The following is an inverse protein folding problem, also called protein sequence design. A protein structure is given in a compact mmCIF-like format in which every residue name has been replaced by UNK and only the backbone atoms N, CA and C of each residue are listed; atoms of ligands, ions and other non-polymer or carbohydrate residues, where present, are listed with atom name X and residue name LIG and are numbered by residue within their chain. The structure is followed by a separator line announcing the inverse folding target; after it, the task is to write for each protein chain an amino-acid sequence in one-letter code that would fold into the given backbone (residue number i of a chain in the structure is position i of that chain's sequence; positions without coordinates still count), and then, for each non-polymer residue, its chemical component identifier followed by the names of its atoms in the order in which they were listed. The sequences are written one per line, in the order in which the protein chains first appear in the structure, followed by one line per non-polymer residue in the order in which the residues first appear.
data_IF_977933904021
#
_entry.id   IF_977933904021
#
_cell.length_a   1.000
_cell.length_b   1.000
_cell.length_c   1.000
_cell.angle_alpha   90.00
_cell.angle_beta   90.00
_cell.angle_gamma   90.00
#
_symmetry.space_group_name_H-M   'P 1'
#
loop_
_entity.id
_entity.type
_entity.pdbx_description
1 polymer ?
#
# COMPACT_ATOMS: atom_id res chain seq x y z
N UNK A 1 -16.97 -7.04 4.37
CA UNK A 1 -17.44 -7.86 3.20
C UNK A 1 -18.34 -8.77 3.92
N UNK A 2 -18.23 -10.11 4.75
CA UNK A 2 -18.83 -10.80 5.46
C UNK A 2 -20.51 -10.60 5.99
N UNK A 3 -20.64 -8.62 6.37
CA UNK A 3 -21.84 -8.75 6.70
C UNK A 3 -22.78 -8.07 5.65
N UNK A 4 -22.26 -8.15 4.05
CA UNK A 4 -23.29 -7.53 3.13
C UNK A 4 -23.27 -9.43 2.32
N UNK A 5 -23.19 -10.45 2.98
CA UNK A 5 -23.18 -11.77 2.50
C UNK A 5 -24.35 -12.33 3.43
N UNK A 6 -24.16 -11.86 4.37
CA UNK A 6 -25.53 -12.60 5.68
C UNK A 6 -26.34 -11.92 5.99
N UNK A 7 -26.01 -10.18 5.54
CA UNK A 7 -27.31 -9.38 5.88
C UNK A 7 -28.02 -9.35 4.92
N UNK A 8 -28.62 -9.55 4.10
CA UNK A 8 -29.39 -9.46 2.98
C UNK A 8 -30.04 -8.09 2.40
N UNK A 9 -29.19 -7.10 1.67
CA UNK A 9 -29.69 -5.91 1.15
C UNK A 9 -28.96 -4.74 2.15
N UNK A 10 -28.60 -3.08 1.65
CA UNK A 10 -28.85 -2.24 2.34
C UNK A 10 -28.94 -2.44 3.50
N UNK A 11 -28.14 -1.77 4.42
CA UNK A 11 -28.07 -1.56 5.91
C UNK A 11 -27.87 0.15 6.09
N UNK A 12 -29.01 0.72 7.51
CA UNK A 12 -28.37 2.13 7.73
C UNK A 12 -27.50 2.40 9.13
N UNK A 13 -27.20 3.27 9.27
CA UNK A 13 -26.61 3.50 10.49
C UNK A 13 -26.99 2.63 12.04
N UNK A 14 -28.49 2.21 12.17
CA UNK A 14 -29.06 1.49 13.25
C UNK A 14 -28.63 0.47 13.35
N UNK A 15 -27.94 -0.42 12.20
CA UNK A 15 -27.14 -2.45 12.18
C UNK A 15 -26.25 -1.56 13.22
N UNK A 16 -25.14 -0.53 13.95
CA UNK A 16 -24.20 -0.39 14.23
C UNK A 16 -24.55 -0.09 15.88
N UNK A 17 -25.67 0.37 15.79
CA UNK A 17 -26.32 1.38 17.29
C UNK A 17 -26.04 -0.02 18.66
N UNK A 18 -25.34 0.12 19.66
CA UNK A 18 -24.91 -0.14 20.86
C UNK A 18 -26.23 -0.84 21.02
N UNK A 19 -26.96 -0.28 21.52
CA UNK A 19 -28.51 -0.58 22.21
C UNK A 19 -28.89 -1.69 20.67
N UNK A 20 -28.67 -1.72 20.08
CA UNK A 20 -29.68 -3.05 18.96
C UNK A 20 -28.97 -4.69 19.52
N UNK A 21 -29.37 -5.15 20.29
CA UNK A 21 -29.26 -6.08 20.61
C UNK A 21 -29.29 -7.14 19.38
N UNK A 22 -29.92 -7.34 18.95
CA UNK A 22 -30.09 -8.59 17.36
C UNK A 22 -29.24 -8.01 16.71
N UNK A 23 -28.97 -6.74 16.16
CA UNK A 23 -27.50 -6.29 15.12
C UNK A 23 -26.62 -7.24 16.69
N UNK A 24 -26.60 -6.70 17.23
CA UNK A 24 -25.04 -6.96 18.29
C UNK A 24 -25.01 -8.43 18.13
N UNK A 25 -25.98 -9.65 18.25
CA UNK A 25 -25.71 -10.55 17.96
C UNK A 25 -25.74 -11.21 16.42
N UNK A 26 -25.90 -10.59 15.50
CA UNK A 26 -25.45 -10.53 14.22
C UNK A 26 -23.75 -10.26 13.77
N UNK A 27 -23.81 -9.19 13.95
CA UNK A 27 -22.17 -8.46 14.47
C UNK A 27 -20.78 -9.44 14.83
N UNK A 28 -21.71 -10.34 16.26
CA UNK A 28 -21.03 -11.07 16.66
C UNK A 28 -20.96 -12.60 16.19
N UNK A 29 -21.76 -12.98 15.46
CA UNK A 29 -21.47 -14.46 14.04
C UNK A 29 -21.01 -14.12 13.23
N UNK A 30 -21.28 -12.56 12.77
CA UNK A 30 -20.48 -12.09 11.08
C UNK A 30 -18.63 -12.12 11.66
N UNK A 31 -18.18 -12.01 12.81
CA UNK A 31 -17.07 -11.37 13.20
C UNK A 31 -16.66 -12.99 13.33
N UNK A 32 -17.39 -14.18 14.15
CA UNK A 32 -16.79 -15.44 14.08
C UNK A 32 -16.51 -16.01 12.74
N UNK A 33 -17.29 -15.88 12.30
CA UNK A 33 -17.15 -16.57 10.46
C UNK A 33 -16.33 -16.28 10.15
N UNK A 34 -15.59 -14.87 9.92
CA UNK A 34 -14.50 -14.43 9.23
C UNK A 34 -13.66 -14.88 10.12
N UNK A 35 -13.11 -14.81 11.61
CA UNK A 35 -12.25 -15.24 12.08
C UNK A 35 -11.76 -17.36 11.84
N UNK A 36 -12.84 -17.43 11.42
CA UNK A 36 -12.69 -19.28 11.18
C UNK A 36 -12.30 -19.30 9.90
N UNK A 37 -12.78 -18.34 9.17
CA UNK A 37 -12.26 -18.85 8.07
C UNK A 37 -10.89 -18.23 7.43
N UNK A 38 -10.11 -17.15 8.44
CA UNK A 38 -8.86 -16.60 8.46
C UNK A 38 -8.00 -17.78 9.32
N UNK A 39 -8.38 -18.12 9.97
CA UNK A 39 -7.70 -19.27 10.61
C UNK A 39 -7.89 -20.61 9.85
N UNK A 40 -8.70 -21.03 9.13
CA UNK A 40 -8.29 -21.99 8.28
C UNK A 40 -7.64 -21.90 6.78
N UNK A 41 -7.74 -20.25 6.67
CA UNK A 41 -6.50 -20.16 5.71
C UNK A 41 -4.96 -20.38 5.89
N UNK A 42 -4.70 -19.81 7.12
CA UNK A 42 -3.62 -20.45 7.97
C UNK A 42 -3.10 -21.75 7.98
N UNK A 43 -3.91 -22.41 8.32
CA UNK A 43 -4.04 -24.07 9.00
C UNK A 43 -3.91 -24.45 7.27
N UNK A 44 -4.38 -24.34 6.02
CA UNK A 44 -4.52 -25.06 4.94
C UNK A 44 -3.29 -24.51 4.34
N UNK A 45 -2.00 -23.49 4.94
CA UNK A 45 -1.07 -22.55 4.05
C UNK A 45 -1.55 -22.14 3.05
N UNK A 46 -2.54 -21.80 3.14
CA UNK A 46 -3.21 -20.69 1.53
C UNK A 46 -2.56 -18.95 1.74
N UNK A 47 -2.23 -18.80 2.93
CA UNK A 47 -1.53 -17.68 3.41
C UNK A 47 -1.06 -18.10 4.55
N UNK A 48 0.49 -16.93 4.62
CA UNK A 48 1.11 -16.83 5.97
C UNK A 48 0.49 -15.48 6.84
N UNK A 49 -0.36 -14.52 6.27
CA UNK A 49 -0.73 -13.60 6.85
C UNK A 49 -2.22 -13.32 6.81
N UNK A 50 -3.15 -13.32 7.69
CA UNK A 50 -4.40 -13.15 7.76
C UNK A 50 -4.77 -11.23 8.23
N UNK A 51 -5.20 -10.29 6.76
CA UNK A 51 -5.50 -8.89 7.64
C UNK A 51 -7.27 -9.41 8.31
N UNK A 52 -7.51 -9.05 9.47
CA UNK A 52 -8.79 -9.00 10.14
C UNK A 52 -9.71 -7.43 10.09
N UNK A 53 -10.08 -7.12 9.07
CA UNK A 53 -10.29 -5.58 8.87
C UNK A 53 -12.01 -5.23 9.67
N UNK A 54 -11.99 -4.97 10.92
CA UNK A 54 -13.03 -4.79 11.14
C UNK A 54 -12.93 -3.17 12.72
N UNK A 55 -13.65 -3.12 13.03
CA UNK A 55 -13.51 -1.92 13.92
C UNK A 55 -12.78 -1.95 15.03
N UNK A 56 -13.27 -3.09 15.26
CA UNK A 56 -12.41 -3.59 16.90
C UNK A 56 -12.79 -3.24 18.19
N UNK A 57 -13.42 -2.28 18.35
CA UNK A 57 -13.30 -0.51 18.86
C UNK A 57 -13.08 -1.16 20.14
N UNK A 58 -13.35 -1.52 21.33
CA UNK A 58 -13.65 -2.62 22.46
C UNK A 58 -12.49 -3.27 22.94
N UNK A 59 -12.05 -3.04 24.09
CA UNK A 59 -11.21 -4.17 24.71
C UNK A 59 -11.62 -5.49 24.65
N UNK A 60 -12.55 -5.75 24.98
CA UNK A 60 -13.55 -6.99 25.28
C UNK A 60 -13.37 -7.74 24.29
N UNK A 61 -13.67 -6.96 22.43
CA UNK A 61 -13.79 -7.39 21.22
C UNK A 61 -12.15 -8.02 20.97
N UNK A 62 -11.22 -6.78 21.10
CA UNK A 62 -9.53 -7.57 20.54
C UNK A 62 -9.39 -8.88 21.32
N UNK A 63 -9.83 -8.59 22.90
CA UNK A 63 -9.05 -9.70 23.84
C UNK A 63 -9.61 -10.98 23.39
N UNK A 64 -11.33 -11.26 23.04
CA UNK A 64 -12.13 -12.00 22.88
C UNK A 64 -11.20 -13.06 21.47
N UNK A 65 -11.08 -12.19 20.61
CA UNK A 65 -10.98 -12.80 19.07
C UNK A 65 -9.07 -13.32 19.25
N UNK A 66 -8.29 -12.92 20.27
CA UNK A 66 -6.96 -13.29 20.51
C UNK A 66 -7.18 -14.63 21.10
N UNK A 67 -7.79 -14.52 22.61
CA UNK A 67 -8.37 -15.91 22.97
C UNK A 67 -8.85 -17.14 22.24
N UNK A 68 -9.97 -16.52 21.19
CA UNK A 68 -10.16 -17.47 20.16
C UNK A 68 -9.21 -17.61 18.62
N UNK A 69 -8.33 -17.16 18.60
CA UNK A 69 -7.70 -17.36 17.53
C UNK A 69 -6.14 -18.67 18.89
N UNK A 70 -5.89 -18.06 19.95
CA UNK A 70 -5.04 -18.99 20.48
C UNK A 70 -5.72 -20.20 20.32
N UNK A 71 -6.55 -20.53 21.00
CA UNK A 71 -7.80 -21.77 21.18
C UNK A 71 -7.38 -22.60 20.24
N UNK A 72 -7.48 -22.06 18.26
CA UNK A 72 -7.45 -22.55 17.83
C UNK A 72 -6.31 -22.75 16.97
N UNK A 73 -5.93 -21.48 16.81
CA UNK A 73 -4.38 -21.96 16.10
C UNK A 73 -3.19 -20.45 16.59
N UNK A 74 -1.79 -21.64 16.71
CA UNK A 74 -0.70 -20.60 17.63
C UNK A 74 -0.50 -19.74 15.96
N UNK A 75 -0.41 -18.58 15.90
CA UNK A 75 0.15 -17.71 15.47
C UNK A 75 0.57 -16.44 16.09
N UNK A 76 0.94 -15.08 15.48
CA UNK A 76 1.07 -13.69 16.04
C UNK A 76 0.14 -13.11 15.81
N UNK A 77 -0.47 -12.39 16.35
CA UNK A 77 -1.85 -10.96 16.45
C UNK A 77 -0.78 -9.98 16.38
N UNK A 78 -1.21 -8.65 15.31
CA UNK A 78 -0.52 -7.45 15.58
C UNK A 78 -1.98 -6.50 15.39
N UNK A 79 -2.09 -5.80 16.27
CA UNK A 79 -2.80 -5.01 16.05
C UNK A 79 -2.66 -3.29 15.59
N UNK A 80 -3.71 -2.82 14.86
CA UNK A 80 -2.84 -2.12 14.00
C UNK A 80 -3.92 -0.85 14.16
N UNK A 81 -4.15 0.38 14.40
CA UNK A 81 -5.16 1.52 15.03
C UNK A 81 -4.62 2.73 13.97
N UNK A 82 -5.77 3.04 13.61
CA UNK A 82 -5.96 4.00 12.62
C UNK A 82 -7.00 5.58 13.67
N UNK A 83 -6.01 6.03 13.86
CA UNK A 83 -7.01 7.20 14.67
C UNK A 83 -6.61 8.93 14.05
N UNK A 84 -7.91 9.13 13.34
CA UNK A 84 -8.19 10.47 12.57
C UNK A 84 -8.58 11.35 12.87
N UNK A 85 -8.15 12.62 13.83
CA UNK A 85 -8.96 13.77 14.43
C UNK A 85 -9.00 15.05 13.51
N UNK A 86 -8.64 14.89 12.53
CA UNK A 86 -8.66 16.12 11.23
C UNK A 86 -10.27 16.65 10.38
N UNK A 87 -10.75 16.95 11.19
CA UNK A 87 -12.10 17.34 10.58
C UNK A 87 -12.22 16.91 8.86
N UNK A 88 -11.32 17.64 8.14
CA UNK A 88 -11.31 18.21 6.78
C UNK A 88 -10.63 16.87 6.16
N UNK A 89 -9.83 15.70 6.29
CA UNK A 89 -9.42 14.76 6.06
C UNK A 89 -10.81 13.61 6.56
N UNK A 90 -11.69 13.65 7.22
CA UNK A 90 -12.76 13.12 8.04
C UNK A 90 -13.85 13.22 6.71
N UNK A 91 -14.22 14.45 6.33
CA UNK A 91 -15.05 15.32 5.79
C UNK A 91 -14.80 14.51 4.44
N UNK A 92 -13.38 14.64 3.98
CA UNK A 92 -12.84 14.06 2.49
C UNK A 92 -13.67 12.58 2.33
N UNK A 93 -13.42 12.07 3.25
CA UNK A 93 -13.54 10.34 3.52
C UNK A 93 -14.86 10.16 3.24
N UNK A 94 -15.85 10.61 3.69
CA UNK A 94 -16.70 10.82 3.28
C UNK A 94 -17.45 10.91 2.53
N UNK A 95 -17.09 11.73 1.14
CA UNK A 95 -17.34 11.64 -0.03
C UNK A 95 -17.06 10.64 -1.08
N UNK A 96 -15.39 10.39 -0.67
CA UNK A 96 -14.83 8.96 -1.24
C UNK A 96 -15.68 7.47 -1.04
N UNK A 97 -16.26 7.30 0.49
CA UNK A 97 -17.30 6.37 0.77
C UNK A 97 -18.55 6.51 0.18
N UNK A 98 -19.03 7.60 -0.30
CA UNK A 98 -20.36 7.61 -1.11
C UNK A 98 -19.91 6.62 -2.48
N UNK A 99 -18.82 7.56 -3.08
CA UNK A 99 -18.37 6.90 -4.61
C UNK A 99 -18.19 5.77 -4.58
N UNK A 100 -17.81 5.17 -3.81
CA UNK A 100 -17.20 3.63 -3.89
C UNK A 100 -17.74 2.25 -2.64
N UNK A 101 -18.89 2.91 -1.65
CA UNK A 101 -19.77 1.96 -0.52
C UNK A 101 -21.13 1.20 -2.04
N UNK A 102 -20.85 0.10 -2.35
CA UNK A 102 -22.53 -0.39 -2.48
C UNK A 102 -23.67 -0.24 -1.32
N UNK A 103 -23.22 0.15 -0.05
CA UNK A 103 -24.74 0.83 0.78
C UNK A 103 -25.44 1.77 0.18
N UNK A 104 -24.33 2.55 0.17
CA UNK A 104 -24.84 4.14 -0.57
C UNK A 104 -25.00 4.76 -2.06
N UNK A 105 -24.82 3.47 -3.02
CA UNK A 105 -24.88 3.78 -3.99
C UNK A 105 -26.00 4.39 -4.84
N UNK A 106 -27.25 4.53 -3.83
CA UNK A 106 -28.63 5.27 -4.30
C UNK A 106 -29.16 6.01 -3.20
N UNK A 107 -28.18 6.40 -2.23
CA UNK A 107 -28.64 7.63 -1.98
C UNK A 107 -28.36 8.82 -2.02
N UNK A 108 -28.77 10.16 -1.80
CA UNK A 108 -28.30 11.22 -1.84
C UNK A 108 -27.17 11.52 -0.92
N UNK A 109 -25.99 12.66 -1.39
CA UNK A 109 -24.84 13.09 -0.53
C UNK A 109 -25.45 13.34 0.50
N UNK A 110 -26.35 14.28 1.40
CA UNK A 110 -26.70 14.36 2.40
C UNK A 110 -27.38 13.18 3.34
N UNK A 111 -28.19 12.42 3.11
CA UNK A 111 -28.84 11.79 3.61
C UNK A 111 -27.17 10.10 3.62
N UNK A 112 -26.51 10.24 2.92
CA UNK A 112 -25.30 9.40 3.14
C UNK A 112 -24.60 9.70 4.15
N UNK A 113 -24.40 11.30 4.21
CA UNK A 113 -23.59 11.67 5.44
C UNK A 113 -24.13 12.12 6.85
N UNK A 114 -25.50 11.73 6.72
CA UNK A 114 -26.14 12.02 8.20
C UNK A 114 -25.82 10.46 8.31
N UNK A 115 -26.40 9.68 7.79
CA UNK A 115 -26.47 8.11 8.18
C UNK A 115 -24.88 7.79 8.75
N UNK A 116 -23.99 7.78 7.85
CA UNK A 116 -22.40 7.85 8.31
C UNK A 116 -22.15 8.45 9.32
N UNK A 117 -22.48 9.78 9.47
CA UNK A 117 -22.09 10.60 10.81
C UNK A 117 -22.95 9.79 12.05
N UNK A 118 -23.59 9.50 11.94
CA UNK A 118 -24.65 8.58 12.70
C UNK A 118 -23.81 7.58 13.30
N UNK A 119 -23.50 6.83 12.24
CA UNK A 119 -22.48 5.93 12.28
C UNK A 119 -21.26 5.48 12.96
N UNK A 120 -20.79 6.91 12.93
CA UNK A 120 -19.35 7.28 13.58
C UNK A 120 -19.58 7.64 14.84
N UNK A 121 -20.80 7.92 15.09
CA UNK A 121 -21.07 8.23 16.92
C UNK A 121 -21.53 7.21 17.60
N UNK A 122 -22.24 6.19 16.80
CA UNK A 122 -22.49 4.62 17.58
C UNK A 122 -21.30 3.96 18.09
N UNK A 123 -19.93 4.30 17.26
CA UNK A 123 -18.68 3.44 17.25
C UNK A 123 -17.67 4.60 18.74
N UNK A 124 -18.12 5.99 18.32
CA UNK A 124 -17.48 6.57 19.75
C UNK A 124 -17.83 6.57 20.91
N UNK A 125 -19.45 6.31 20.75
CA UNK A 125 -19.95 6.04 22.15
C UNK A 125 -19.03 4.58 23.00
N UNK A 126 -19.12 4.03 22.18
CA UNK A 126 -18.30 2.88 22.81
C UNK A 126 -16.67 2.80 22.20
N UNK A 127 -16.03 3.26 21.89
CA UNK A 127 -14.75 2.84 21.60
C UNK A 127 -13.80 3.29 22.48
N UNK A 128 -13.06 2.43 22.82
CA UNK A 128 -11.72 2.04 23.60
C UNK A 128 -10.71 1.95 22.82
N UNK A 129 -10.11 3.25 22.70
CA UNK A 129 -8.35 3.15 22.60
C UNK A 129 -7.25 2.35 22.81
N UNK A 130 -6.45 1.36 21.86
CA UNK A 130 -5.67 1.01 22.53
C UNK A 130 -4.59 1.50 23.83
N UNK A 131 -4.54 1.01 25.01
CA UNK A 131 -4.30 1.29 25.52
C UNK A 131 -2.65 0.56 26.64
N UNK A 132 -1.52 1.04 26.45
CA UNK A 132 -0.75 0.37 26.76
C UNK A 132 -0.24 0.14 28.68
N UNK A 133 -1.21 0.68 28.97
CA UNK A 133 -0.97 0.02 30.74
C UNK A 133 -2.06 -0.91 30.81
N UNK A 134 -3.19 -1.00 29.95
CA UNK A 134 -4.21 -2.02 30.37
C UNK A 134 -4.16 -3.38 29.26
N UNK A 135 -3.16 -2.63 27.76
CA UNK A 135 -3.63 -3.94 26.78
C UNK A 135 -2.19 -4.28 27.22
N UNK A 136 -1.14 -4.02 28.20
CA UNK A 136 0.56 -3.99 27.76
C UNK A 136 1.29 -5.09 27.22
N UNK A 137 0.37 -6.35 26.85
CA UNK A 137 0.86 -7.44 26.72
C UNK A 137 0.49 -7.76 24.99
N UNK A 138 0.27 -6.79 24.40
CA UNK A 138 -0.61 -7.04 23.12
C UNK A 138 0.30 -6.35 22.34
N UNK A 139 0.57 -7.08 20.86
CA UNK A 139 1.88 -6.22 20.61
C UNK A 139 0.96 -4.95 19.82
N UNK A 140 1.32 -3.93 19.16
CA UNK A 140 -0.12 -2.63 18.62
C UNK A 140 0.67 -2.08 18.02
N UNK A 141 0.32 -1.29 16.84
CA UNK A 141 0.83 0.19 16.30
C UNK A 141 -0.35 0.85 15.98
N UNK A 142 -0.14 1.98 16.70
CA UNK A 142 -1.50 3.21 16.60
C UNK A 142 -0.59 4.50 15.53
N UNK A 143 -1.35 4.75 14.81
CA UNK A 143 -1.07 5.61 13.30
C UNK A 143 -2.55 6.96 14.13
N UNK A 144 -1.67 7.84 14.36
CA UNK A 144 -2.35 9.18 14.53
C UNK A 144 -2.24 10.62 13.21
N UNK A 145 -3.24 10.45 12.90
CA UNK A 145 -3.40 11.50 12.28
C UNK A 145 -3.33 11.94 10.94
N UNK A 146 -2.64 10.36 10.00
CA UNK A 146 -2.24 9.87 8.77
C UNK A 146 -0.73 9.92 8.93
N UNK A 147 -0.32 9.43 9.98
CA UNK A 147 1.67 9.37 10.33
C UNK A 147 2.06 10.12 10.97
N UNK A 148 1.78 11.35 10.94
CA UNK A 148 2.16 12.61 12.00
C UNK A 148 2.64 11.80 13.11
N UNK A 149 1.76 11.35 13.94
CA UNK A 149 2.52 10.38 14.84
C UNK A 149 2.31 8.98 15.19
N UNK A 150 3.33 7.83 15.46
CA UNK A 150 3.36 6.56 15.27
C UNK A 150 3.83 5.91 16.91
N UNK A 151 2.67 5.53 17.62
CA UNK A 151 2.74 4.88 18.76
C UNK A 151 3.05 3.48 18.74
N UNK A 152 3.85 2.76 19.50
CA UNK A 152 4.47 1.25 19.10
C UNK A 152 4.38 0.55 20.43
N UNK A 153 3.38 -0.68 20.91
CA UNK A 153 3.80 -1.29 22.04
C UNK A 153 3.99 -2.44 21.68
N UNK A 154 4.87 -3.29 22.30
CA UNK A 154 5.43 -4.85 22.09
C UNK A 154 5.47 -4.99 20.48
N UNK A 155 6.01 -4.57 19.30
CA UNK A 155 6.28 -4.87 18.31
C UNK A 155 7.40 -5.66 18.27
N UNK A 156 7.80 -6.77 17.86
CA UNK A 156 9.09 -7.69 17.67
C UNK A 156 9.28 -8.36 16.73
N UNK A 157 10.62 -9.07 16.38
CA UNK A 157 10.36 -9.76 15.20
C UNK A 157 10.63 -9.12 14.28
N UNK A 158 11.00 -10.16 12.87
CA UNK A 158 11.05 -9.08 11.92
C UNK A 158 9.94 -8.77 10.92
N UNK A 159 8.66 -9.50 10.64
CA UNK A 159 7.56 -8.99 9.89
C UNK A 159 7.06 -7.91 10.72
N UNK A 160 6.79 -7.81 11.57
CA UNK A 160 5.55 -6.91 12.44
C UNK A 160 6.94 -5.49 12.48
N UNK A 161 8.22 -5.39 12.50
CA UNK A 161 9.15 -4.35 12.50
C UNK A 161 8.88 -3.94 11.12
N UNK A 162 8.65 -4.84 10.24
CA UNK A 162 8.77 -4.16 8.53
C UNK A 162 7.16 -3.36 8.41
N UNK A 163 5.95 -4.25 8.96
CA UNK A 163 4.96 -3.42 9.14
C UNK A 163 5.03 -2.22 9.72
N UNK A 164 5.63 -2.20 10.55
CA UNK A 164 5.78 -0.35 11.45
C UNK A 164 6.32 0.60 10.39
N UNK A 165 7.86 -0.01 9.66
CA UNK A 165 8.35 0.80 9.20
C UNK A 165 7.82 1.10 8.11
N UNK A 166 6.75 -0.22 7.34
CA UNK A 166 6.14 0.51 5.96
C UNK A 166 5.23 1.71 6.33
N UNK A 167 4.30 1.38 7.44
CA UNK A 167 3.35 2.23 8.44
C UNK A 167 3.82 3.54 8.50
N UNK A 168 5.18 3.86 8.95
CA UNK A 168 5.74 5.00 9.29
C UNK A 168 6.18 5.98 7.80
N UNK A 169 6.33 5.29 6.55
CA UNK A 169 6.92 5.77 5.21
C UNK A 169 5.68 5.97 4.32
N UNK A 170 4.32 5.28 4.82
CA UNK A 170 3.12 5.74 4.07
C UNK A 170 2.63 7.34 4.04
N UNK A 171 2.49 7.91 2.98
CA UNK A 171 1.80 9.03 2.65
C UNK A 171 0.27 8.69 1.69
N UNK A 172 -0.61 9.12 2.42
CA UNK A 172 -1.95 9.45 2.12
C UNK A 172 -2.34 10.43 1.22
N UNK A 173 -1.25 11.59 1.30
CA UNK A 173 -1.36 12.68 0.24
C UNK A 173 -1.55 12.38 -1.17
N UNK A 174 -2.35 11.96 -2.59
CA UNK A 174 -2.19 12.20 -3.76
C UNK A 174 -0.93 12.70 -3.79
N UNK A 175 -0.35 12.06 -4.91
CA UNK A 175 1.64 12.51 -5.83
C UNK A 175 1.78 12.02 -6.50
N UNK A 176 1.52 13.21 -8.29
CA UNK A 176 1.89 11.98 -9.25
C UNK A 176 3.30 11.45 -8.70
N UNK A 177 3.49 10.32 -9.34
CA UNK A 177 4.87 9.42 -9.28
C UNK A 177 4.81 9.12 -10.94
N UNK A 178 6.26 9.86 -11.76
CA UNK A 178 6.35 9.59 -13.16
C UNK A 178 7.14 8.92 -13.21
N UNK A 179 6.91 7.38 -13.83
CA UNK A 179 8.27 6.22 -14.13
C UNK A 179 8.17 6.23 -15.50
N UNK A 180 9.57 6.59 -15.87
CA UNK A 180 10.25 6.55 -17.28
C UNK A 180 11.80 5.60 -17.28
N UNK A 181 11.43 4.98 -18.43
CA UNK A 181 13.41 4.17 -18.75
C UNK A 181 13.75 5.38 -19.43
N UNK A 182 15.51 5.57 -19.21
CA UNK A 182 16.13 5.99 -19.78
C UNK A 182 15.64 6.39 -21.46
N UNK A 183 16.26 7.52 -22.18
CA UNK A 183 15.88 7.07 -23.97
C UNK A 183 16.29 6.38 -24.23
N UNK A 184 16.42 5.39 -25.70
CA UNK A 184 16.65 4.52 -26.30
C UNK A 184 18.81 4.64 -26.14
N UNK A 185 18.61 3.20 -25.51
CA UNK A 185 20.35 3.73 -25.70
C UNK A 185 21.11 2.86 -27.09
N UNK A 186 22.47 2.69 -27.33
CA UNK A 186 23.03 2.06 -28.42
C UNK A 186 23.19 0.51 -28.60
N UNK A 187 22.93 -0.03 -26.95
CA UNK A 187 22.67 -1.38 -26.90
C UNK A 187 21.18 -1.71 -27.11
N UNK A 188 19.77 -0.82 -26.59
CA UNK A 188 19.03 -0.76 -27.29
C UNK A 188 18.87 -0.92 -28.68
N UNK A 189 19.20 -0.44 -29.74
CA UNK A 189 19.22 -0.37 -31.35
C UNK A 189 20.24 -1.80 -31.65
N UNK A 190 20.75 -2.55 -31.06
CA UNK A 190 21.27 -3.82 -31.02
C UNK A 190 20.97 -4.85 -30.43
N UNK A 191 19.79 -4.15 -29.69
CA UNK A 191 19.00 -5.64 -28.91
C UNK A 191 19.51 -6.15 -27.87
N UNK A 192 20.88 -5.74 -27.72
CA UNK A 192 21.54 -6.25 -26.39
C UNK A 192 21.48 -5.94 -25.15
N UNK A 193 21.42 -6.96 -24.20
CA UNK A 193 20.97 -6.53 -22.71
C UNK A 193 22.20 -6.43 -21.60
N UNK A 194 21.85 -5.69 -20.16
CA UNK A 194 22.67 -4.88 -19.69
C UNK A 194 23.45 -4.25 -20.25
N UNK A 195 24.44 -3.80 -20.07
CA UNK A 195 26.03 -2.66 -20.04
C UNK A 195 25.66 -1.82 -19.58
N UNK A 196 26.34 -0.76 -19.45
CA UNK A 196 26.24 0.81 -19.86
C UNK A 196 26.52 1.18 -21.21
N UNK A 197 25.88 1.18 -22.01
CA UNK A 197 26.10 2.35 -23.49
C UNK A 197 25.13 3.55 -23.49
N UNK A 198 25.97 4.35 -23.68
CA UNK A 198 25.36 5.79 -23.97
C UNK A 198 23.95 5.83 -24.81
N UNK A 199 23.11 6.97 -24.89
CA UNK A 199 21.99 7.01 -25.67
C UNK A 199 22.41 7.06 -27.30
N UNK A 200 21.48 6.73 -27.69
CA UNK A 200 21.03 6.56 -29.44
C UNK A 200 20.68 8.68 -29.43
N UNK A 201 20.96 8.35 -31.03
CA UNK A 201 20.40 9.64 -31.32
C UNK A 201 18.74 9.78 -31.57
N UNK A 202 18.03 8.97 -30.83
CA UNK A 202 16.27 9.16 -30.91
C UNK A 202 16.52 8.98 -29.34
N UNK A 203 17.16 8.44 -28.43
CA UNK A 203 17.29 8.32 -26.91
C UNK A 203 17.35 10.07 -26.68
N UNK A 204 18.28 10.58 -27.01
CA UNK A 204 18.87 12.12 -26.98
C UNK A 204 17.73 12.87 -27.49
N UNK A 205 17.09 12.54 -28.55
CA UNK A 205 15.74 13.30 -28.78
C UNK A 205 14.70 12.94 -27.44
N UNK A 206 14.47 11.88 -27.04
CA UNK A 206 13.46 11.89 -26.25
C UNK A 206 14.02 12.38 -24.94
N UNK A 207 15.35 12.58 -24.67
CA UNK A 207 15.82 13.33 -22.93
C UNK A 207 15.29 14.65 -23.12
N UNK A 208 15.30 15.37 -24.76
CA UNK A 208 15.05 16.92 -25.16
C UNK A 208 13.80 17.29 -24.63
N UNK A 209 13.07 16.07 -25.23
CA UNK A 209 11.44 15.79 -24.99
C UNK A 209 10.68 16.08 -23.64
N UNK A 210 11.55 15.06 -22.98
CA UNK A 210 11.47 14.94 -21.15
C UNK A 210 11.76 16.32 -20.76
N UNK A 211 12.78 16.82 -21.07
CA UNK A 211 13.28 17.76 -20.36
C UNK A 211 12.22 19.28 -20.32
N UNK A 212 11.82 19.40 -21.52
CA UNK A 212 10.40 20.12 -21.99
C UNK A 212 9.36 19.99 -21.45
N UNK A 213 9.11 18.46 -21.39
CA UNK A 213 7.64 18.28 -20.57
C UNK A 213 8.13 18.78 -18.65
N UNK A 214 9.01 18.06 -18.46
CA UNK A 214 9.08 18.54 -17.00
C UNK A 214 9.57 20.20 -16.58
N UNK A 215 9.65 20.90 -17.99
CA UNK A 215 10.01 22.50 -17.85
C UNK A 215 8.38 23.39 -17.73
N UNK A 216 7.47 22.43 -18.59
CA UNK A 216 6.22 22.71 -18.94
C UNK A 216 5.26 22.65 -17.76
N UNK A 217 5.23 21.31 -17.11
CA UNK A 217 4.51 21.07 -15.96
C UNK A 217 4.87 20.83 -15.24
N UNK A 218 6.04 20.92 -14.29
CA UNK A 218 6.84 20.97 -13.47
C UNK A 218 8.19 22.00 -13.40
N UNK A 219 7.76 23.77 -13.46
CA UNK A 219 8.66 24.52 -13.71
C UNK A 219 9.47 25.05 -12.70
N UNK A 220 10.42 25.11 -12.51
CA UNK A 220 11.76 25.35 -11.39
C UNK A 220 11.59 27.01 -11.25
N UNK A 221 11.29 27.66 -10.23
CA UNK A 221 11.68 26.63 -8.34
C UNK A 221 10.16 26.43 -7.92
N UNK A 222 9.11 26.67 -8.65
CA UNK A 222 7.50 26.82 -8.48
C UNK A 222 7.35 25.78 -7.75
N UNK A 223 7.88 24.43 -8.26
CA UNK A 223 7.10 23.25 -8.33
C UNK A 223 8.32 22.17 -7.17
N UNK A 224 7.88 21.52 -6.44
CA UNK A 224 8.47 20.56 -5.86
C UNK A 224 8.98 19.39 -6.72
N UNK A 225 9.84 18.89 -7.31
CA UNK A 225 9.97 17.43 -8.20
C UNK A 225 11.28 16.79 -7.62
N UNK A 226 11.26 15.51 -7.14
CA UNK A 226 12.49 14.76 -6.99
C UNK A 226 12.54 14.02 -8.16
N UNK A 227 13.82 14.23 -9.06
CA UNK A 227 14.54 12.84 -9.91
C UNK A 227 15.51 12.20 -9.56
N UNK A 228 14.64 11.11 -9.66
CA UNK A 228 15.54 9.83 -9.30
C UNK A 228 16.09 9.18 -10.78
N UNK A 229 17.83 8.51 -10.70
CA UNK A 229 17.78 7.54 -11.60
C UNK A 229 18.86 6.38 -11.31
N UNK A 230 19.31 5.83 -11.76
CA UNK A 230 20.12 4.65 -11.41
C UNK A 230 21.36 4.91 -12.05
N UNK A 231 22.76 4.50 -11.75
CA UNK A 231 24.06 4.77 -11.98
C UNK A 231 24.42 4.98 -13.40
N UNK A 232 23.64 3.99 -14.23
CA UNK A 232 23.86 3.64 -15.46
C UNK A 232 24.25 5.49 -16.39
N UNK A 233 25.47 5.32 -17.22
CA UNK A 233 25.41 6.72 -18.17
C UNK A 233 24.23 6.78 -18.85
N UNK A 234 23.43 5.81 -19.57
CA UNK A 234 22.17 6.20 -20.23
C UNK A 234 21.20 6.92 -19.45
N UNK A 235 20.92 6.68 -18.31
CA UNK A 235 19.64 7.47 -17.11
C UNK A 235 20.43 8.60 -16.74
N UNK A 236 21.48 8.83 -16.46
CA UNK A 236 22.45 10.04 -16.58
C UNK A 236 22.07 11.09 -17.61
N UNK A 237 22.53 10.62 -18.80
CA UNK A 237 22.17 11.13 -20.09
C UNK A 237 21.05 11.79 -20.06
N UNK A 238 19.80 11.18 -19.76
CA UNK A 238 18.33 11.14 -20.29
C UNK A 238 18.21 12.75 -19.10
N UNK A 239 18.56 12.71 -17.88
CA UNK A 239 18.19 13.71 -17.29
C UNK A 239 19.29 14.96 -16.78
N UNK A 240 20.05 14.83 -18.06
CA UNK A 240 21.65 15.82 -18.12
C UNK A 240 20.68 17.02 -17.99
N UNK A 241 19.68 17.44 -18.98
CA UNK A 241 19.96 18.80 -19.01
C UNK A 241 18.36 19.12 -17.97
N UNK A 242 17.53 18.42 -17.36
CA UNK A 242 16.75 18.49 -16.19
C UNK A 242 17.85 18.87 -15.24
N UNK A 243 19.08 18.40 -14.80
CA UNK A 243 19.89 18.64 -13.63
C UNK A 243 20.63 20.17 -14.36
N UNK A 244 20.76 20.12 -15.33
CA UNK A 244 21.50 21.97 -15.79
C UNK A 244 20.74 22.73 -15.41
N UNK A 245 19.69 22.77 -15.63
CA UNK A 245 18.48 23.75 -14.87
C UNK A 245 18.46 23.96 -13.53
N UNK A 246 19.63 23.38 -12.83
CA UNK A 246 19.02 23.23 -11.39
C UNK A 246 18.01 22.73 -10.42
N UNK A 247 17.53 21.45 -11.38
CA UNK A 247 16.59 19.99 -10.72
C UNK A 247 17.76 19.26 -9.95
N UNK A 248 17.62 18.84 -8.16
CA UNK A 248 17.98 17.86 -7.67
C UNK A 248 17.93 16.70 -8.38
N UNK A 249 19.21 15.76 -8.82
CA UNK A 249 18.84 14.97 -9.55
C UNK A 249 20.15 13.61 -8.18
N UNK A 250 19.01 12.72 -8.04
CA UNK A 250 19.55 11.41 -6.94
C UNK A 250 19.99 10.60 -7.67
N UNK A 251 20.93 10.06 -7.34
CA UNK A 251 21.59 8.48 -8.19
C UNK A 251 21.83 7.51 -7.03
N UNK A 252 20.72 6.51 -7.53
CA UNK A 252 19.99 5.27 -6.40
C UNK A 252 20.71 3.86 -7.69
N UNK A 253 22.28 2.98 -6.80
CA UNK A 253 22.21 1.96 -7.55
C UNK A 253 21.40 1.26 -7.41
N UNK A 254 20.34 1.23 -6.36
CA UNK A 254 19.40 -0.04 -6.42
C UNK A 254 18.56 0.55 -7.80
N UNK A 255 18.75 1.20 -8.86
CA UNK A 255 17.53 1.47 -9.47
C UNK A 255 18.36 1.22 -10.78
N UNK A 256 19.97 0.23 -10.84
CA UNK A 256 20.54 -0.02 -11.65
C UNK A 256 19.93 -0.86 -12.38
N UNK A 257 19.67 -1.20 -13.65
CA UNK A 257 19.07 -2.86 -14.27
C UNK A 257 19.51 -3.51 -13.60
N UNK A 258 18.50 -5.10 -14.22
CA UNK A 258 18.93 -6.17 -13.92
C UNK A 258 20.56 -6.51 -13.94
N UNK A 259 21.17 -6.80 -13.49
CA UNK A 259 22.49 -8.14 -13.59
C UNK A 259 22.21 -9.60 -14.50
N UNK A 260 22.70 -9.12 -15.93
CA UNK A 260 22.50 -10.07 -16.80
C UNK A 260 24.18 -11.45 -16.43
N UNK A 261 24.63 -10.87 -15.43
CA UNK A 261 25.97 -11.69 -15.06
C UNK A 261 26.75 -11.77 -16.43
N UNK A 262 27.12 -13.01 -16.07
CA UNK A 262 27.58 -13.94 -17.66
C UNK A 262 26.86 -13.62 -19.27
N UNK A 263 26.08 -12.67 -19.25
CA UNK A 263 25.12 -12.78 -20.07
C UNK A 263 25.11 -11.00 -20.99
N UNK A 264 26.04 -10.50 -19.72
CA UNK A 264 26.06 -8.90 -19.63
C UNK A 264 26.55 -8.06 -21.62
N UNK A 265 25.78 -7.51 -21.87
CA UNK A 265 26.06 -6.85 -23.66
C UNK A 265 26.18 -7.86 -24.50
N UNK A 266 25.12 -9.34 -24.49
CA UNK A 266 24.69 -10.46 -25.32
C UNK A 266 22.91 -9.91 -25.86
N UNK A 267 23.37 -10.45 -27.38
CA UNK A 267 21.39 -10.27 -27.84
C UNK A 267 20.76 -11.41 -27.26
N UNK A 268 19.76 -11.67 -27.40
CA UNK A 268 19.13 -13.21 -26.80
C UNK A 268 19.34 -13.92 -27.99
N UNK A 269 19.27 -13.65 -28.90
CA UNK A 269 20.21 -14.61 -29.74
C UNK A 269 21.06 -15.01 -29.69
N UNK A 270 22.30 -14.28 -29.36
CA UNK A 270 23.35 -15.24 -28.88
C UNK A 270 23.02 -15.55 -27.21
N UNK A 271 22.38 -15.26 -26.43
CA UNK A 271 21.98 -15.81 -24.95
C UNK A 271 21.46 -17.22 -25.34
N UNK A 272 20.44 -17.75 -26.31
CA UNK A 272 19.85 -18.51 -27.02
C UNK A 272 21.13 -20.06 -27.38
N UNK A 273 21.76 -19.26 -28.33
CA UNK A 273 23.08 -20.29 -28.86
C UNK A 273 23.88 -20.40 -28.25
N UNK A 274 24.60 -19.41 -26.88
CA UNK A 274 25.77 -19.99 -26.62
C UNK A 274 25.07 -20.47 -25.16
N UNK A 275 24.13 -20.57 -24.36
CA UNK A 275 23.65 -20.36 -23.34
C UNK A 275 22.38 -21.05 -23.19
N UNK A 276 22.05 -21.88 -24.31
CA UNK A 276 20.11 -22.84 -24.41
C UNK A 276 19.99 -22.96 -23.13
N UNK A 277 20.71 -24.02 -22.30
CA UNK A 277 19.59 -24.10 -21.22
C UNK A 277 19.46 -22.82 -20.12
N UNK A 278 20.06 -22.11 -20.15
CA UNK A 278 19.80 -20.99 -19.24
C UNK A 278 18.79 -20.36 -19.93
N UNK A 279 18.78 -19.90 -21.43
CA UNK A 279 17.95 -19.47 -22.10
C UNK A 279 16.26 -20.46 -21.35
N UNK A 280 16.02 -21.21 -21.78
CA UNK A 280 14.94 -22.04 -21.34
C UNK A 280 14.33 -22.07 -19.88
N UNK A 281 15.48 -22.48 -19.16
CA UNK A 281 15.42 -22.19 -17.60
C UNK A 281 14.65 -20.65 -17.22
N UNK A 282 15.09 -20.09 -17.91
CA UNK A 282 14.58 -18.33 -17.53
C UNK A 282 13.26 -18.26 -18.28
N UNK A 283 13.08 -18.85 -19.24
CA UNK A 283 11.79 -18.37 -20.25
C UNK A 283 10.84 -19.63 -19.00
N UNK A 284 10.85 -20.60 -18.94
CA UNK A 284 10.13 -21.28 -18.13
C UNK A 284 9.52 -20.88 -16.49
N UNK A 285 10.53 -20.08 -15.83
CA UNK A 285 10.03 -19.25 -14.76
C UNK A 285 11.31 -18.24 -14.97
N UNK A 286 10.01 -17.05 -14.98
CA UNK A 286 10.25 -15.38 -15.29
C UNK A 286 10.37 -14.96 -14.18
#
# INVERSE_FOLDING_TARGET
EYRRRMVNGPVNHKFWDPSNTDSAVMRAEIARQCLEDSIKALEDDACDCAIFDATNATQNRRRMLLQELNAKYKCEMLYIESILNQPDIIASSINDMKLNSADYAARTLDETAEDYCSRIAHYEAVYEAMDPDRENDLPFIKIIDVGRQIFVNQVYGYLQSRIMFLLANLNLKPRPIWLSRHGESIYNTQKRIGGDSPLSPLGIQYAMQLDRFIDAYYPAPDTELAVWTSTMLRTGMTVERIAARGRSVVKWKQLDEIDAGICDGMTYEQVAEEMPEEYIARKNNK
#
